data_IF_136067925921
#
_entry.id   IF_136067925921
#
_cell.length_a   1.000
_cell.length_b   1.000
_cell.length_c   1.000
_cell.angle_alpha   90.00
_cell.angle_beta   90.00
_cell.angle_gamma   90.00
#
_symmetry.space_group_name_H-M   'P 1'
#
loop_
_entity.id
_entity.type
_entity.pdbx_description
1 polymer ?
#
# COMPACT_ATOMS: atom_id res chain seq x y z
N UNK A 1 -6.45 -10.01 10.20
CA UNK A 1 -7.37 -10.18 9.10
C UNK A 1 -6.71 -10.18 7.88
N UNK A 2 -7.16 -10.65 6.96
CA UNK A 2 -6.18 -11.01 5.45
C UNK A 2 -6.01 -9.36 4.77
N UNK A 3 -5.21 -9.47 5.15
CA UNK A 3 -4.59 -7.72 3.31
C UNK A 3 -5.90 -7.94 2.55
N UNK A 4 -5.82 -6.11 2.58
CA UNK A 4 -6.16 -5.72 0.54
C UNK A 4 -6.00 -5.83 -0.28
N UNK A 5 -4.64 -6.27 -0.69
CA UNK A 5 -4.20 -7.42 -1.33
C UNK A 5 -3.20 -8.42 -1.19
N UNK A 6 -3.22 -9.13 -2.07
CA UNK A 6 -2.65 -10.27 -2.03
C UNK A 6 -1.02 -10.23 -2.41
N UNK A 7 -0.71 -11.58 -1.63
CA UNK A 7 1.33 -11.45 -2.21
C UNK A 7 1.42 -11.57 -3.37
N UNK A 8 0.03 -13.01 -4.60
CA UNK A 8 0.36 -12.80 -5.61
C UNK A 8 0.26 -11.23 -6.51
N UNK A 9 -0.92 -10.69 -6.40
CA UNK A 9 -1.06 -9.29 -6.94
C UNK A 9 -0.27 -8.42 -6.87
N UNK A 10 0.77 -8.41 -5.29
CA UNK A 10 2.13 -7.37 -5.34
C UNK A 10 2.79 -8.04 -6.14
N UNK A 11 3.09 -8.78 -6.61
CA UNK A 11 4.70 -9.73 -6.95
C UNK A 11 4.16 -9.42 -8.57
N UNK A 12 3.02 -9.34 -8.93
CA UNK A 12 2.80 -9.39 -10.30
C UNK A 12 3.24 -8.07 -10.82
N UNK A 13 2.89 -6.98 -9.36
CA UNK A 13 2.66 -5.04 -9.96
C UNK A 13 4.35 -5.04 -9.65
N UNK A 14 5.05 -5.51 -8.69
CA UNK A 14 6.17 -5.28 -8.76
C UNK A 14 7.16 -5.85 -9.93
N UNK A 15 6.76 -7.09 -10.24
CA UNK A 15 7.94 -7.89 -10.95
C UNK A 15 8.77 -8.76 -10.35
N UNK A 16 8.21 -8.72 -9.08
CA UNK A 16 9.72 -9.53 -7.92
C UNK A 16 9.04 -10.75 -8.12
N UNK A 17 10.23 -11.37 -8.69
CA UNK A 17 10.71 -12.98 -7.90
C UNK A 17 11.08 -13.66 -6.81
N UNK A 18 10.77 -14.57 -6.01
CA UNK A 18 10.99 -15.22 -4.64
C UNK A 18 11.14 -14.05 -3.39
N UNK A 19 11.02 -12.72 -3.29
CA UNK A 19 11.08 -12.13 -2.32
C UNK A 19 9.57 -12.05 -1.51
N UNK A 20 9.16 -13.12 -1.28
CA UNK A 20 7.89 -13.28 -0.42
C UNK A 20 7.44 -12.46 0.81
N UNK A 21 8.79 -12.52 1.79
CA UNK A 21 8.71 -12.07 2.93
C UNK A 21 8.93 -10.48 2.95
N UNK A 22 9.71 -10.02 1.92
CA UNK A 22 10.38 -8.64 1.79
C UNK A 22 8.69 -8.07 1.06
N UNK A 23 7.55 -8.67 0.35
CA UNK A 23 6.92 -7.98 -0.45
C UNK A 23 5.77 -8.09 0.61
N UNK A 24 5.81 -9.49 1.30
CA UNK A 24 4.48 -9.51 2.41
C UNK A 24 5.10 -8.24 3.84
N UNK A 25 6.22 -7.46 3.92
CA UNK A 25 6.45 -6.80 5.00
C UNK A 25 6.00 -5.68 4.35
N UNK A 26 6.38 -5.24 3.13
CA UNK A 26 6.41 -3.95 2.00
C UNK A 26 4.14 -4.00 1.99
N UNK A 27 4.05 -5.24 1.81
CA UNK A 27 2.40 -4.77 1.79
C UNK A 27 1.96 -4.46 3.12
N UNK A 28 2.16 -4.85 3.89
CA UNK A 28 1.92 -4.87 5.75
C UNK A 28 2.36 -3.10 5.90
N UNK A 29 3.25 -2.95 5.47
CA UNK A 29 3.59 -1.28 5.90
C UNK A 29 2.96 -0.53 4.83
N UNK A 30 2.68 -0.63 3.97
CA UNK A 30 1.96 0.27 2.82
C UNK A 30 0.36 -0.03 3.23
N UNK A 31 -0.09 -0.63 3.83
CA UNK A 31 -1.72 -1.27 3.93
C UNK A 31 -1.96 -0.03 5.60
N UNK A 32 -1.00 -0.21 6.55
CA UNK A 32 -0.96 0.52 7.56
C UNK A 32 -0.83 2.03 7.37
N UNK A 33 0.34 2.28 6.59
CA UNK A 33 0.10 3.56 6.10
C UNK A 33 -1.24 4.43 5.34
N UNK A 34 -2.03 3.41 4.56
CA UNK A 34 -2.73 4.20 3.44
C UNK A 34 -4.29 3.86 4.56
N UNK A 35 -4.17 3.46 5.36
CA UNK A 35 -5.32 2.75 6.17
C UNK A 35 -4.89 4.17 7.34
N UNK A 36 -3.78 4.26 7.79
CA UNK A 36 -4.20 5.54 8.98
C UNK A 36 -4.51 6.69 8.06
N UNK A 37 -3.58 7.20 6.58
CA UNK A 37 -4.39 8.57 6.16
C UNK A 37 -5.47 8.69 5.59
N UNK A 38 -6.06 7.34 5.38
CA UNK A 38 -7.74 7.67 5.01
C UNK A 38 -8.42 7.02 5.79
N UNK A 39 -8.10 7.45 7.03
CA UNK A 39 -8.59 7.21 8.39
C UNK A 39 -10.02 5.50 8.29
N UNK A 40 -9.42 4.36 7.58
CA UNK A 40 -10.15 3.16 7.62
C UNK A 40 -9.49 2.03 7.62
N UNK A 41 -9.94 0.66 8.29
CA UNK A 41 -9.33 -0.05 7.99
C UNK A 41 -9.75 -0.90 6.81
N UNK A 42 -8.57 -0.72 6.78
CA UNK A 42 -8.18 -1.87 4.65
C UNK A 42 -8.52 -3.34 4.64
N UNK A 43 -9.37 -3.97 3.76
CA UNK A 43 -9.24 -5.48 3.74
C UNK A 43 -9.48 -5.38 2.13
N UNK A 44 -9.85 -6.88 2.34
CA UNK A 44 -10.25 -7.50 0.56
C UNK A 44 -11.37 -6.77 -0.23
N UNK A 45 -12.33 -6.32 1.01
CA UNK A 45 -13.94 -5.35 0.55
C UNK A 45 -13.39 -3.96 -0.06
N UNK A 46 -12.02 -3.60 0.38
CA UNK A 46 -11.51 -2.05 0.11
C UNK A 46 -12.03 -1.86 -1.04
N UNK A 47 -12.20 -0.42 -2.00
CA UNK A 47 -12.21 -0.25 -2.95
C UNK A 47 -10.98 -0.42 -3.41
N UNK A 48 -11.14 -0.81 -4.96
CA UNK A 48 -10.24 -0.33 -5.75
C UNK A 48 -8.97 1.02 -5.52
N UNK A 49 -9.13 1.78 -5.84
CA UNK A 49 -8.30 2.95 -5.80
C UNK A 49 -7.36 2.93 -3.69
N UNK A 50 -8.27 2.57 -3.32
CA UNK A 50 -7.17 2.59 -2.03
C UNK A 50 -6.15 1.23 -2.04
N UNK A 51 -6.69 -0.19 -2.51
CA UNK A 51 -5.75 -0.92 -2.77
C UNK A 51 -4.88 -0.65 -4.10
N UNK A 52 -5.13 -0.03 -4.84
CA UNK A 52 -4.09 0.29 -5.69
C UNK A 52 -2.91 1.10 -5.25
N UNK A 53 -3.50 2.35 -4.16
CA UNK A 53 -2.55 2.96 -3.05
C UNK A 53 -1.37 1.88 -2.23
N UNK A 54 -1.72 1.05 -1.93
CA UNK A 54 -1.41 0.36 -1.10
C UNK A 54 -0.19 -0.61 -2.06
N UNK A 55 -0.46 -0.71 -3.26
CA UNK A 55 0.58 -1.32 -4.45
C UNK A 55 1.51 -0.49 -4.87
N UNK A 56 0.98 0.91 -4.99
CA UNK A 56 1.91 2.06 -5.35
C UNK A 56 2.79 2.57 -4.00
N UNK A 57 2.44 2.69 -3.09
CA UNK A 57 3.28 2.80 -1.99
C UNK A 57 4.92 1.19 -2.03
N UNK A 58 3.75 0.42 -2.20
CA UNK A 58 4.73 -1.08 -1.81
C UNK A 58 6.29 -1.19 -2.86
N UNK A 59 5.43 -0.97 -3.82
CA UNK A 59 6.45 -0.72 -5.42
C UNK A 59 7.55 0.44 -5.15
N UNK A 60 6.96 1.80 -4.74
CA UNK A 60 7.81 2.67 -4.41
C UNK A 60 8.73 2.34 -3.44
N UNK A 61 8.34 1.27 -1.99
CA UNK A 61 9.32 1.07 -0.92
C UNK A 61 10.20 0.14 -1.54
N UNK A 62 9.95 -0.96 -2.46
CA UNK A 62 10.71 -2.07 -2.96
C UNK A 62 11.77 -1.40 -3.98
N UNK A 63 11.28 -0.76 -4.89
CA UNK A 63 12.46 0.23 -6.00
C UNK A 63 13.26 1.05 -4.93
N UNK A 64 13.15 1.90 -4.17
CA UNK A 64 14.05 2.77 -3.39
C UNK A 64 14.62 2.08 -1.62
N UNK A 65 14.52 0.92 -1.96
CA UNK A 65 14.96 -0.04 -0.82
C UNK A 65 16.26 0.55 0.19
N UNK A 66 17.16 1.71 -0.07
CA UNK A 66 18.60 1.58 -0.44
C UNK A 66 18.56 2.99 0.10
N UNK A 67 17.22 3.92 -0.16
CA UNK A 67 17.11 5.18 0.33
C UNK A 67 16.82 5.22 1.72
N UNK A 68 16.38 4.29 2.39
CA UNK A 68 16.26 4.62 3.81
C UNK A 68 14.75 5.50 4.12
N UNK A 69 14.23 6.31 3.40
CA UNK A 69 13.12 7.30 3.21
C UNK A 69 11.96 6.37 3.18
N UNK A 70 10.61 6.59 3.71
CA UNK A 70 9.45 6.16 3.58
C UNK A 70 8.78 6.63 2.22
N UNK A 71 8.31 5.90 1.54
CA UNK A 71 7.31 6.50 0.41
C UNK A 71 6.60 7.55 0.84
N UNK A 72 7.03 9.24 -0.17
CA UNK A 72 5.95 9.83 0.61
C UNK A 72 4.24 9.48 0.07
N UNK A 73 3.44 10.11 0.71
CA UNK A 73 2.21 10.31 0.58
C UNK A 73 1.48 11.07 -0.73
N UNK A 74 2.09 11.72 -1.16
CA UNK A 74 1.58 12.68 -2.47
C UNK A 74 1.59 11.65 -3.42
N UNK A 75 2.42 10.21 -3.40
CA UNK A 75 2.29 9.13 -4.43
C UNK A 75 1.01 9.11 -4.73
N UNK A 76 -0.10 8.79 -3.35
CA UNK A 76 -1.30 8.31 -3.57
C UNK A 76 -2.40 9.16 -3.23
N UNK A 77 -1.46 10.30 -2.75
CA UNK A 77 -3.13 11.46 -2.36
C UNK A 77 -4.03 11.45 -2.97
N UNK A 78 -4.13 11.51 -4.26
CA UNK A 78 -5.72 11.62 -5.47
C UNK A 78 -6.12 10.56 -4.95
N UNK A 79 -6.04 9.23 -4.83
CA UNK A 79 -6.44 8.53 -4.52
C UNK A 79 -6.91 7.99 -3.28
N UNK A 80 -6.51 8.74 -2.15
CA UNK A 80 -6.77 8.87 -0.67
C UNK A 80 -7.57 9.56 -0.29
N UNK A 81 -7.61 11.01 -0.85
CA UNK A 81 -8.32 12.16 -0.58
C UNK A 81 -9.86 11.85 -0.64
N UNK A 82 -10.46 11.46 -1.58
CA UNK A 82 -11.87 11.15 -1.20
C UNK A 82 -12.61 10.68 -0.15
N UNK A 83 -11.87 8.94 0.20
CA UNK A 83 -11.99 8.39 1.58
C UNK A 83 -11.73 8.78 3.02
N UNK A 84 -11.21 9.44 3.02
CA UNK A 84 -10.53 10.58 4.31
C UNK A 84 -11.50 10.90 5.10
N UNK A 85 -11.57 10.39 6.00
CA UNK A 85 -12.81 10.66 7.27
C UNK A 85 -12.00 12.05 7.54
N UNK A 86 -13.60 12.92 7.28
CA UNK A 86 -13.44 14.40 7.92
C UNK A 86 -13.03 14.23 9.38
N UNK A 87 -12.05 14.49 10.04
CA UNK A 87 -11.96 14.56 11.76
C UNK A 87 -13.16 16.05 11.81
N UNK A 88 -13.94 16.13 12.03
CA UNK A 88 -14.72 16.98 12.54
C UNK A 88 -14.19 17.19 14.19
#
# INVERSE_FOLDING_TARGET
>A
MPNSVTLAQAKEFLRASGEDELVGLLIDAAEARVGQAAGVVLSAASPAPLRLAVLILACHAYEHRHDGRPPPLSLVEPWIAPYREARL
#
